data_IF_102589800576
#
_entry.id   IF_102589800576
#
_cell.length_a   1.000
_cell.length_b   1.000
_cell.length_c   1.000
_cell.angle_alpha   90.00
_cell.angle_beta   90.00
_cell.angle_gamma   90.00
#
_symmetry.space_group_name_H-M   'P 1'
#
loop_
_entity.id
_entity.type
_entity.pdbx_description
1 polymer ?
#
# COMPACT_ATOMS: atom_id res chain seq x y z
N UNK A 1 33.07 56.71 25.80
CA UNK A 1 32.21 55.56 24.98
C UNK A 1 31.29 56.16 24.39
N UNK A 2 31.12 56.24 23.21
CA UNK A 2 30.10 57.39 22.33
C UNK A 2 28.79 56.64 22.27
N UNK A 3 27.36 57.25 22.40
CA UNK A 3 26.16 56.92 22.46
C UNK A 3 25.54 56.21 21.29
N UNK A 4 26.83 56.36 20.20
CA UNK A 4 26.96 56.13 18.48
C UNK A 4 27.73 54.18 18.64
N UNK A 5 28.69 54.47 19.74
CA UNK A 5 29.40 52.81 19.46
C UNK A 5 28.26 51.84 20.15
N UNK A 6 27.34 52.37 21.39
CA UNK A 6 26.56 51.47 21.98
C UNK A 6 25.38 51.11 20.97
N UNK A 7 25.08 51.64 19.96
CA UNK A 7 23.94 51.74 18.98
C UNK A 7 24.07 50.73 17.64
N UNK A 8 25.92 50.46 17.97
CA UNK A 8 26.76 49.99 16.91
C UNK A 8 26.68 48.52 17.53
N UNK A 9 26.82 48.54 18.96
CA UNK A 9 27.39 47.23 19.15
C UNK A 9 25.98 46.31 19.37
N UNK A 10 24.68 46.85 19.48
CA UNK A 10 23.41 46.94 19.83
C UNK A 10 22.58 46.45 18.75
N UNK A 11 23.00 47.13 17.22
CA UNK A 11 22.51 46.38 16.12
C UNK A 11 23.51 45.23 15.42
N UNK A 12 24.81 45.19 16.01
CA UNK A 12 25.46 44.06 15.57
C UNK A 12 24.85 42.69 16.49
N UNK A 13 24.53 42.87 18.08
CA UNK A 13 24.55 41.90 18.61
C UNK A 13 22.70 41.29 18.00
N UNK A 14 21.45 42.29 17.76
CA UNK A 14 20.55 42.22 16.32
C UNK A 14 20.90 41.44 15.66
N UNK A 15 21.49 41.73 14.70
CA UNK A 15 22.30 40.89 13.34
C UNK A 15 22.64 39.10 13.49
N UNK A 16 23.35 39.43 14.44
CA UNK A 16 24.13 38.03 14.85
C UNK A 16 22.59 37.23 14.96
N UNK A 17 21.46 37.52 16.28
CA UNK A 17 20.90 36.83 17.26
C UNK A 17 19.65 36.96 15.73
N UNK A 18 18.98 37.95 14.89
CA UNK A 18 18.32 37.66 13.40
C UNK A 18 19.25 36.32 12.45
N UNK A 19 20.14 35.93 12.18
CA UNK A 19 20.84 35.42 11.57
C UNK A 19 20.95 34.05 12.49
N UNK A 20 21.53 33.94 13.00
CA UNK A 20 21.04 32.59 14.06
C UNK A 20 19.18 31.94 13.82
N UNK A 21 18.66 33.07 14.25
CA UNK A 21 17.02 32.58 14.17
C UNK A 21 17.09 32.38 12.45
N UNK A 22 17.02 33.27 11.83
CA UNK A 22 17.21 32.44 10.19
C UNK A 22 17.36 31.46 9.91
N UNK A 23 18.91 30.69 10.37
CA UNK A 23 19.67 29.46 9.79
C UNK A 23 18.24 28.61 10.74
N UNK A 24 18.19 28.70 11.93
CA UNK A 24 17.43 27.81 12.62
C UNK A 24 15.77 27.71 11.96
N UNK A 25 14.91 28.45 11.53
CA UNK A 25 13.90 28.91 10.74
C UNK A 25 14.38 27.95 9.45
N UNK A 26 15.05 28.13 8.96
CA UNK A 26 15.55 27.47 7.57
C UNK A 26 15.60 25.89 7.88
N UNK A 27 16.46 25.41 8.53
CA UNK A 27 16.49 24.21 8.68
C UNK A 27 15.07 23.45 9.55
N UNK A 28 14.21 24.24 10.63
CA UNK A 28 13.02 23.62 10.39
C UNK A 28 12.21 23.80 9.49
N UNK A 29 12.48 24.36 8.53
CA UNK A 29 11.42 24.47 7.43
C UNK A 29 11.52 23.39 6.73
N UNK A 30 12.48 23.45 6.36
CA UNK A 30 13.04 22.04 5.35
C UNK A 30 12.63 20.97 5.60
N UNK A 31 13.26 20.01 7.17
CA UNK A 31 12.91 18.96 8.19
C UNK A 31 10.93 18.83 8.07
N UNK A 32 10.37 19.88 7.85
CA UNK A 32 8.88 20.18 7.90
C UNK A 32 8.55 19.46 6.53
N UNK A 33 8.63 20.19 5.55
CA UNK A 33 8.85 19.50 4.32
C UNK A 33 9.06 18.50 3.86
N UNK A 34 10.34 17.35 4.00
CA UNK A 34 10.44 16.47 4.40
C UNK A 34 9.37 15.73 5.63
N UNK A 35 9.20 15.81 6.26
CA UNK A 35 7.99 15.27 7.03
C UNK A 35 6.61 15.22 6.65
N UNK A 36 6.57 16.80 5.40
CA UNK A 36 5.01 17.01 4.83
C UNK A 36 5.10 15.95 3.63
N UNK A 37 6.13 16.02 2.37
CA UNK A 37 6.14 14.85 1.94
C UNK A 37 5.92 13.51 1.99
N UNK A 38 6.58 13.30 3.21
CA UNK A 38 6.55 12.06 3.31
C UNK A 38 4.94 11.55 4.55
N UNK A 39 4.79 12.14 4.63
CA UNK A 39 2.90 11.94 5.02
C UNK A 39 2.09 12.34 4.08
N UNK A 40 2.08 13.06 2.86
CA UNK A 40 1.45 13.53 1.92
C UNK A 40 1.26 11.87 1.34
N UNK A 41 1.74 10.81 1.40
CA UNK A 41 1.89 9.63 0.63
C UNK A 41 1.10 8.70 1.67
N UNK A 42 1.17 8.85 2.86
CA UNK A 42 0.64 8.09 3.61
C UNK A 42 -1.22 7.64 3.47
N UNK A 43 -2.01 8.50 3.10
CA UNK A 43 -3.32 8.48 2.80
C UNK A 43 -2.99 7.68 1.36
N UNK A 44 -3.06 7.43 0.42
CA UNK A 44 -2.27 6.89 -0.76
C UNK A 44 -2.28 5.66 -0.68
N UNK A 45 -0.98 5.33 0.04
CA UNK A 45 -0.28 3.83 0.68
C UNK A 45 -1.16 3.15 1.63
N UNK A 46 -2.31 4.06 2.24
CA UNK A 46 -3.42 3.03 3.35
C UNK A 46 -4.42 2.54 1.93
N UNK A 47 -4.45 3.58 1.21
CA UNK A 47 -5.86 3.41 0.31
C UNK A 47 -5.18 2.04 -0.77
N UNK A 48 -4.26 2.06 -1.09
CA UNK A 48 -3.24 1.04 -1.81
C UNK A 48 -3.63 -0.09 -1.15
N UNK A 49 -3.20 -0.60 0.62
CA UNK A 49 -3.17 -1.44 1.22
C UNK A 49 -4.89 -1.81 1.72
N UNK A 50 -6.05 -1.34 1.41
CA UNK A 50 -6.83 -1.49 2.21
C UNK A 50 -7.53 -2.18 0.43
N UNK A 51 -6.95 -1.93 -0.42
CA UNK A 51 -7.72 -2.16 -2.10
C UNK A 51 -7.22 -3.38 -2.15
N UNK A 52 -5.68 -3.92 -1.79
CA UNK A 52 -5.45 -4.91 -1.82
C UNK A 52 -5.57 -6.35 -1.19
N UNK A 53 -5.70 -5.61 0.66
CA UNK A 53 -5.98 -6.80 1.27
C UNK A 53 -7.86 -6.90 1.11
N UNK A 54 -8.96 -6.33 0.93
CA UNK A 54 -10.38 -6.38 0.25
C UNK A 54 -10.12 -7.41 -0.88
N UNK A 55 -8.98 -7.26 -1.84
CA UNK A 55 -8.98 -8.30 -2.95
C UNK A 55 -8.28 -9.77 -2.65
N UNK A 56 -7.37 -9.92 -1.35
CA UNK A 56 -7.22 -10.75 -1.71
C UNK A 56 -8.20 -11.60 -1.06
N UNK A 57 -8.82 -10.80 -0.12
CA UNK A 57 -10.30 -11.61 0.79
C UNK A 57 -10.93 -12.36 0.05
N UNK A 58 -11.43 -10.89 -0.98
CA UNK A 58 -12.55 -11.38 -2.15
C UNK A 58 -11.75 -12.55 -2.81
N UNK A 59 -10.79 -12.67 -3.28
CA UNK A 59 -10.17 -14.27 -4.25
C UNK A 59 -10.30 -15.46 -3.02
N UNK A 60 -9.94 -14.98 -2.11
CA UNK A 60 -9.59 -16.16 -0.90
C UNK A 60 -10.94 -16.58 -0.79
N UNK A 61 -11.87 -16.09 -0.89
CA UNK A 61 -13.48 -16.62 -0.58
C UNK A 61 -14.52 -16.96 -1.75
N UNK A 62 -13.58 -16.64 -2.66
CA UNK A 62 -14.44 -16.48 -3.78
C UNK A 62 -15.40 -17.64 -4.39
N UNK A 63 -14.65 -18.82 -3.54
CA UNK A 63 -15.34 -20.07 -3.94
C UNK A 63 -16.97 -20.00 -2.94
N UNK A 64 -16.81 -19.60 -1.81
CA UNK A 64 -18.01 -20.06 -0.74
C UNK A 64 -18.48 -18.76 -1.14
N UNK A 65 -18.67 -17.27 -1.91
CA UNK A 65 -19.10 -16.86 -2.53
C UNK A 65 -19.95 -17.03 -3.63
N UNK A 66 -19.34 -17.48 -4.54
CA UNK A 66 -19.74 -18.17 -5.57
C UNK A 66 -20.95 -19.43 -5.89
N UNK A 67 -20.96 -20.71 -4.64
CA UNK A 67 -21.34 -21.69 -4.02
C UNK A 67 -22.80 -21.19 -3.66
N UNK A 68 -22.59 -19.54 -2.30
CA UNK A 68 -23.75 -18.95 -2.02
C UNK A 68 -24.42 -18.10 -3.05
N UNK A 69 -24.12 -17.92 -4.17
CA UNK A 69 -24.49 -17.12 -5.23
C UNK A 69 -24.47 -15.74 -5.13
N UNK A 70 -23.50 -15.05 -4.53
CA UNK A 70 -23.19 -13.95 -4.65
C UNK A 70 -22.59 -13.22 -5.63
N UNK A 71 -21.48 -14.35 -6.10
CA UNK A 71 -20.67 -14.09 -7.12
C UNK A 71 -21.32 -15.33 -8.50
N UNK A 72 -21.28 -14.65 -10.32
CA UNK A 72 -21.67 -15.72 -11.00
C UNK A 72 -20.69 -15.27 -11.93
N UNK A 73 -20.04 -16.91 -12.30
CA UNK A 73 -19.21 -17.28 -13.02
C UNK A 73 -17.97 -16.17 -12.76
N UNK A 74 -17.15 -16.10 -14.03
CA UNK A 74 -15.78 -15.82 -13.42
C UNK A 74 -16.11 -14.03 -14.32
N UNK A 75 -16.71 -13.38 -14.43
CA UNK A 75 -16.83 -12.04 -15.19
C UNK A 75 -16.91 -11.37 -13.48
N UNK A 76 -17.60 -11.99 -12.33
CA UNK A 76 -17.31 -10.64 -11.32
C UNK A 76 -15.56 -10.71 -10.62
N UNK A 77 -15.13 -11.91 -10.94
CA UNK A 77 -13.29 -11.72 -10.72
C UNK A 77 -12.86 -11.02 -11.46
N UNK A 78 -13.00 -10.67 -12.73
CA UNK A 78 -12.26 -9.81 -13.72
C UNK A 78 -12.97 -8.46 -13.32
N UNK A 79 -14.11 -7.98 -13.40
CA UNK A 79 -14.66 -6.94 -13.28
C UNK A 79 -13.91 -6.54 -11.43
N UNK A 80 -13.66 -7.17 -10.77
CA UNK A 80 -13.16 -6.88 -9.61
C UNK A 80 -11.26 -6.71 -9.87
N UNK A 81 -10.84 -7.61 -10.07
CA UNK A 81 -9.55 -7.39 -10.16
C UNK A 81 -9.06 -5.90 -11.64
N UNK A 82 -9.98 -5.60 -12.37
CA UNK A 82 -9.87 -4.44 -13.53
C UNK A 82 -10.12 -3.38 -12.09
N UNK A 83 -10.94 -3.23 -11.25
CA UNK A 83 -11.25 -1.83 -10.14
C UNK A 83 -10.39 -1.73 -9.52
N UNK A 84 -10.05 -2.81 -8.56
CA UNK A 84 -8.39 -3.05 -7.96
C UNK A 84 -7.23 -2.42 -8.81
N UNK A 85 -7.18 -2.93 -10.06
CA UNK A 85 -5.76 -2.11 -10.95
C UNK A 85 -6.28 -0.51 -11.20
N UNK A 86 -7.35 -0.06 -11.44
CA UNK A 86 -7.84 1.20 -11.38
C UNK A 86 -7.83 1.95 -10.51
N UNK A 87 -8.18 1.58 -9.17
CA UNK A 87 -7.70 1.91 -7.64
C UNK A 87 -6.32 1.77 -7.46
N UNK A 88 -5.33 0.81 -7.58
CA UNK A 88 -3.75 0.77 -7.47
C UNK A 88 -3.41 2.25 -8.48
N UNK A 89 -3.61 2.12 -9.53
CA UNK A 89 -2.96 2.95 -10.95
C UNK A 89 -3.74 4.22 -10.86
N UNK A 90 -4.81 5.19 -10.12
CA UNK A 90 -5.18 6.47 -9.91
C UNK A 90 -3.97 6.80 -8.62
N UNK A 91 -3.61 5.89 -7.94
CA UNK A 91 -3.02 6.86 -6.79
C UNK A 91 -0.97 7.41 -7.36
N UNK A 92 -1.16 6.44 -8.47
CA UNK A 92 0.75 6.83 -8.76
C UNK A 92 1.60 5.89 -8.72
N UNK A 93 3.02 6.12 -8.76
CA UNK A 93 4.21 5.27 -8.00
C UNK A 93 4.20 5.79 -6.24
N UNK A 94 4.25 5.22 -5.34
CA UNK A 94 3.98 5.25 -4.19
C UNK A 94 5.19 4.74 -3.21
N UNK A 95 6.26 4.40 -4.47
CA UNK A 95 7.60 4.13 -3.58
C UNK A 95 7.56 3.00 -2.75
N UNK A 96 7.05 1.73 -3.23
CA UNK A 96 6.68 0.57 -2.44
C UNK A 96 7.12 -0.86 -3.06
N UNK A 97 8.33 -0.83 -3.88
CA UNK A 97 8.46 -1.79 -4.26
C UNK A 97 8.07 -3.21 -4.68
N UNK A 98 7.83 -3.82 -3.10
CA UNK A 98 7.55 -4.92 -2.53
C UNK A 98 6.45 -5.02 -2.60
N UNK A 99 5.40 -3.97 -2.81
CA UNK A 99 3.87 -3.76 -2.51
C UNK A 99 3.53 -3.88 -4.00
N UNK A 100 4.35 -3.51 -4.87
CA UNK A 100 4.18 -3.51 -6.50
C UNK A 100 4.20 -4.90 -6.87
N UNK A 101 5.85 -5.59 -6.41
CA UNK A 101 5.84 -7.20 -6.88
C UNK A 101 4.87 -7.71 -6.09
N UNK A 102 4.32 -7.64 -5.12
CA UNK A 102 2.59 -8.28 -4.83
C UNK A 102 1.49 -8.16 -5.65
N UNK A 103 1.28 -6.65 -5.82
CA UNK A 103 0.50 -6.61 -6.64
C UNK A 103 0.31 -6.67 -8.48
N UNK A 104 1.62 -7.43 -8.67
CA UNK A 104 1.60 -8.24 -9.87
C UNK A 104 1.76 -9.23 -9.83
N UNK A 105 2.18 -10.31 -8.64
CA UNK A 105 1.87 -11.52 -8.24
C UNK A 105 0.47 -11.88 -8.27
N UNK A 106 -0.38 -11.29 -7.25
CA UNK A 106 -2.07 -10.88 -6.91
C UNK A 106 -2.60 -11.27 -8.31
N UNK A 107 -2.39 -9.78 -9.27
CA UNK A 107 -2.65 -10.07 -11.01
C UNK A 107 -2.59 -11.65 -11.27
N UNK A 108 -1.36 -12.13 -11.56
CA UNK A 108 -1.17 -12.89 -12.12
C UNK A 108 -1.64 -14.35 -11.65
N UNK A 109 -2.13 -14.51 -10.08
CA UNK A 109 -2.67 -15.47 -9.34
C UNK A 109 -4.32 -14.98 -9.93
N UNK A 110 -4.55 -14.31 -10.13
CA UNK A 110 -5.95 -13.84 -10.16
C UNK A 110 -6.64 -14.40 -11.76
N UNK A 111 -5.46 -14.36 -12.36
CA UNK A 111 -5.83 -15.14 -13.97
C UNK A 111 -5.51 -16.51 -13.83
N UNK A 112 -4.70 -17.27 -12.94
CA UNK A 112 -4.79 -18.76 -12.59
C UNK A 112 -5.94 -19.01 -11.87
N UNK A 113 -6.38 -18.32 -11.01
CA UNK A 113 -7.89 -18.61 -10.79
C UNK A 113 -9.31 -18.52 -11.63
N UNK A 114 -9.30 -17.46 -12.55
CA UNK A 114 -10.18 -17.43 -13.47
C UNK A 114 -10.15 -18.76 -14.43
N UNK A 115 -8.85 -18.84 -15.04
CA UNK A 115 -8.99 -20.08 -15.88
C UNK A 115 -9.05 -21.62 -15.17
N UNK A 116 -9.00 -21.63 -13.76
CA UNK A 116 -9.05 -22.59 -13.30
C UNK A 116 -11.04 -23.07 -13.10
N UNK A 117 -11.29 -22.07 -12.47
CA UNK A 117 -12.96 -21.52 -12.46
C UNK A 117 -13.78 -21.84 -13.75
N UNK A 118 -12.78 -21.45 -15.09
CA UNK A 118 -13.72 -21.34 -16.32
C UNK A 118 -13.64 -22.81 -16.90
N UNK A 119 -12.11 -23.92 -16.53
CA UNK A 119 -11.80 -25.17 -16.32
C UNK A 119 -13.13 -25.93 -16.00
N UNK A 120 -12.98 -25.58 -14.62
CA UNK A 120 -14.18 -26.51 -13.86
C UNK A 120 -15.55 -26.21 -14.27
N UNK A 121 -15.77 -25.45 -14.79
CA UNK A 121 -17.67 -24.84 -15.47
C UNK A 121 -17.63 -25.70 -16.91
N UNK A 122 -16.75 -26.07 -17.28
CA UNK A 122 -17.00 -26.67 -18.71
C UNK A 122 -17.65 -28.18 -18.94
N UNK A 123 -18.43 -28.71 -19.68
CA UNK A 123 -19.84 -29.86 -19.50
C UNK A 123 -18.65 -30.59 -19.79
N UNK A 124 -18.73 -31.96 -18.33
CA UNK A 124 -18.00 -33.16 -18.23
C UNK A 124 -17.95 -34.18 -19.55
N UNK A 125 -18.49 -34.05 -20.49
CA UNK A 125 -18.32 -34.85 -21.23
C UNK A 125 -17.31 -35.80 -21.92
N UNK A 126 -16.01 -35.32 -21.80
CA UNK A 126 -14.50 -34.81 -22.10
C UNK A 126 -13.31 -35.12 -20.69
N UNK A 127 -14.23 -35.22 -19.67
CA UNK A 127 -13.11 -34.89 -18.88
C UNK A 127 -13.03 -36.53 -18.05
N UNK A 128 -11.78 -37.03 -17.79
CA UNK A 128 -11.29 -37.58 -17.08
C UNK A 128 -11.65 -37.12 -15.57
N UNK A 129 -12.00 -37.92 -14.53
CA UNK A 129 -12.00 -37.94 -13.27
C UNK A 129 -11.08 -37.27 -12.64
N UNK A 130 -9.94 -37.55 -13.02
CA UNK A 130 -8.33 -37.37 -12.76
C UNK A 130 -8.17 -36.10 -12.86
N UNK A 131 -8.37 -35.61 -14.35
CA UNK A 131 -8.39 -34.33 -14.46
C UNK A 131 -9.31 -33.23 -13.67
N UNK A 132 -10.07 -33.32 -12.96
CA UNK A 132 -11.33 -32.71 -12.81
C UNK A 132 -10.51 -32.20 -11.35
N UNK A 133 -10.19 -33.67 -10.28
CA UNK A 133 -9.47 -33.13 -9.15
C UNK A 133 -8.39 -32.49 -8.78
N UNK A 134 -7.80 -32.87 -10.11
CA UNK A 134 -6.40 -32.23 -10.11
C UNK A 134 -6.82 -30.46 -10.32
N UNK A 135 -7.88 -30.34 -11.17
CA UNK A 135 -7.83 -29.09 -11.26
C UNK A 135 -8.63 -28.32 -10.07
N UNK A 136 -9.80 -28.89 -8.98
CA UNK A 136 -10.08 -28.85 -7.83
C UNK A 136 -8.92 -28.42 -6.81
N UNK A 137 -8.19 -29.13 -7.29
CA UNK A 137 -7.18 -28.78 -5.95
C UNK A 137 -5.90 -27.94 -6.39
N UNK A 138 -5.57 -27.53 -7.35
CA UNK A 138 -4.77 -26.45 -7.88
C UNK A 138 -6.07 -25.65 -7.38
N UNK A 139 -7.01 -24.86 -7.71
CA UNK A 139 -7.48 -23.80 -7.03
C UNK A 139 -8.27 -23.79 -5.94
N UNK A 140 -7.87 -25.01 -5.20
CA UNK A 140 -8.13 -24.78 -3.42
C UNK A 140 -6.25 -23.97 -3.16
N UNK A 141 -5.43 -24.41 -3.85
CA UNK A 141 -4.30 -24.32 -3.34
C UNK A 141 -4.17 -22.70 -3.97
N UNK A 142 -4.61 -22.25 -5.19
CA UNK A 142 -4.67 -20.72 -5.20
C UNK A 142 -5.63 -19.63 -3.96
N UNK A 143 -6.50 -20.19 -3.51
CA UNK A 143 -7.52 -19.93 -2.47
C UNK A 143 -6.62 -19.63 -1.30
N UNK A 144 -6.05 -20.67 -0.93
CA UNK A 144 -5.00 -20.58 0.20
C UNK A 144 -4.23 -19.94 0.13
N UNK A 145 -3.00 -19.57 -1.13
CA UNK A 145 -2.29 -18.47 -1.41
C UNK A 145 -3.05 -17.09 -0.94
N UNK A 146 -3.88 -16.99 -1.71
CA UNK A 146 -4.29 -15.21 -1.34
C UNK A 146 -4.91 -15.50 -0.30
N UNK A 147 -5.45 -16.46 0.67
CA UNK A 147 -5.64 -16.52 2.06
C UNK A 147 -3.82 -15.54 2.84
N UNK A 148 -2.98 -16.55 2.48
CA UNK A 148 -1.77 -16.10 3.02
C UNK A 148 -1.35 -15.36 2.77
N UNK A 149 -1.47 -14.47 1.42
CA UNK A 149 -1.02 -12.92 1.30
C UNK A 149 -1.83 -12.06 2.12
N UNK A 150 -3.13 -12.09 1.98
CA UNK A 150 -3.95 -11.32 2.92
C UNK A 150 -3.53 -11.51 4.42
N UNK A 151 -2.76 -12.47 4.97
CA UNK A 151 -2.52 -12.21 6.73
C UNK A 151 -1.11 -11.44 6.44
N UNK A 152 -0.10 -11.68 5.13
CA UNK A 152 0.96 -10.91 5.00
C UNK A 152 0.93 -9.80 5.04
N UNK A 153 0.04 -9.28 4.26
CA UNK A 153 0.09 -7.73 3.83
C UNK A 153 0.08 -6.77 4.74
N UNK A 154 0.02 -6.84 6.53
CA UNK A 154 0.19 -5.66 7.18
C UNK A 154 1.57 -5.78 7.64
N UNK A 155 2.31 -6.61 7.32
CA UNK A 155 3.69 -7.10 7.42
C UNK A 155 4.26 -6.45 6.87
N UNK A 156 3.71 -6.45 5.48
CA UNK A 156 4.82 -5.69 4.21
C UNK A 156 4.55 -3.88 4.17
N UNK A 157 3.30 -3.90 4.11
CA UNK A 157 2.84 -2.55 4.42
C UNK A 157 2.96 -1.48 5.90
N UNK A 158 3.79 -2.66 7.08
CA UNK A 158 4.28 -1.63 8.14
C UNK A 158 5.22 -1.20 7.66
N UNK A 159 6.20 -1.24 7.40
CA UNK A 159 7.15 -0.02 6.87
C UNK A 159 6.83 1.33 6.15
N UNK A 160 5.24 1.08 5.27
CA UNK A 160 4.73 2.31 4.52
C UNK A 160 4.05 2.89 5.25
N UNK A 161 3.50 2.33 6.09
CA UNK A 161 2.38 3.10 6.99
C UNK A 161 2.78 3.54 8.25
N UNK A 162 3.70 3.36 8.76
CA UNK A 162 4.58 3.96 10.38
C UNK A 162 4.62 5.39 9.75
N UNK A 163 4.20 6.05 10.15
CA UNK A 163 4.64 7.58 10.42
C UNK A 163 5.43 7.20 11.55
N UNK A 164 6.86 7.92 10.97
CA UNK A 164 7.69 8.06 11.53
C UNK A 164 7.76 9.16 12.47
N UNK A 165 7.03 8.65 13.50
CA UNK A 165 7.04 9.63 14.83
C UNK A 165 8.46 9.62 15.67
N UNK A 166 9.11 10.08 15.23
CA UNK A 166 10.34 10.09 15.79
C UNK A 166 10.15 10.97 17.15
N UNK A 167 10.47 10.67 18.81
CA UNK A 167 9.55 11.51 19.33
C UNK A 167 11.40 11.95 19.75
N UNK A 168 10.85 13.44 19.32
CA UNK A 168 11.93 14.74 19.89
C UNK A 168 12.44 14.52 20.97
N UNK A 169 13.17 13.54 21.78
CA UNK A 169 13.77 13.59 22.69
C UNK A 169 14.89 14.67 23.36
N UNK A 170 14.40 16.16 22.49
CA UNK A 170 15.54 17.33 23.07
C UNK A 170 14.59 18.55 23.46
N UNK A 171 13.41 17.89 24.20
CA UNK A 171 12.56 18.97 24.77
C UNK A 171 12.37 18.28 25.91
N UNK A 172 13.24 19.49 26.99
CA UNK A 172 12.65 19.06 28.54
C UNK A 172 14.01 18.26 29.02
N UNK A 173 15.26 18.82 29.66
CA UNK A 173 16.18 19.30 30.03
C UNK A 173 16.80 20.79 30.36
#
# INVERSE_FOLDING_TARGET
MQISDLIALAAFAVAILSAIYARRAAIHAHRANEITVKNALHPYRLAVFTALVDFLHFCSTYRTLQSVGKVKGTNDLIARLDRFKGEVAQRGPLDMAEVEKVIEETNAKTWQLQRSLDRLGEPSDRRKDDEYFAEEDRMHELLDWFASKEKEAPTIFERYLKITQQPDRTRLR
#
